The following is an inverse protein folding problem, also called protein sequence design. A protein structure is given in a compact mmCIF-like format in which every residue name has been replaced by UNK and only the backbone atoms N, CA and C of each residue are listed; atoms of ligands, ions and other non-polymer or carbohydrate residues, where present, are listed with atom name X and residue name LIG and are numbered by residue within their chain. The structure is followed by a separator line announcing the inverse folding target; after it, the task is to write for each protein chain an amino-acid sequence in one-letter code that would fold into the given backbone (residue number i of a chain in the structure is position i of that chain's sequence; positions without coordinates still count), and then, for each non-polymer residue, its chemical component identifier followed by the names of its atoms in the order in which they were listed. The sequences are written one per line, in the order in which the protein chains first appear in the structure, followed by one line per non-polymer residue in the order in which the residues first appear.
data_IF_098646524161
#
_entry.id   IF_098646524161
#
_cell.length_a   1.000
_cell.length_b   1.000
_cell.length_c   1.000
_cell.angle_alpha   90.00
_cell.angle_beta   90.00
_cell.angle_gamma   90.00
#
_symmetry.space_group_name_H-M   'P 1'
#
loop_
_entity.id
_entity.type
_entity.pdbx_description
1 polymer ?
#
# COMPACT_ATOMS: atom_id res chain seq x y z
N UNK A 1 -13.13 -38.79 -7.00
CA UNK A 1 -12.49 -37.85 -6.11
C UNK A 1 -12.53 -36.49 -6.64
N UNK A 2 -12.82 -35.70 -6.04
CA UNK A 2 -12.07 -34.05 -6.47
C UNK A 2 -10.84 -33.83 -5.76
N UNK A 3 -9.94 -33.23 -6.63
CA UNK A 3 -8.62 -33.11 -6.04
C UNK A 3 -9.02 -31.45 -6.26
N UNK A 4 -8.45 -30.76 -4.99
CA UNK A 4 -8.54 -29.43 -4.82
C UNK A 4 -7.10 -28.78 -5.32
N UNK A 5 -7.66 -27.39 -5.75
CA UNK A 5 -6.97 -27.12 -6.57
C UNK A 5 -6.61 -25.50 -6.03
N UNK A 6 -5.11 -25.20 -6.32
CA UNK A 6 -4.61 -23.55 -5.94
C UNK A 6 -5.47 -22.18 -6.50
N UNK A 7 -6.11 -21.62 -5.17
CA UNK A 7 -7.09 -20.68 -6.17
C UNK A 7 -6.20 -19.69 -6.98
N UNK A 8 -6.69 -18.84 -7.96
CA UNK A 8 -6.35 -18.20 -8.74
C UNK A 8 -5.34 -17.00 -8.44
N UNK A 9 -4.31 -16.30 -8.71
CA UNK A 9 -3.36 -15.36 -8.84
C UNK A 9 -3.43 -14.14 -9.56
N UNK A 10 -4.64 -14.67 -10.81
CA UNK A 10 -4.86 -13.49 -11.68
C UNK A 10 -6.45 -12.35 -11.05
N UNK A 11 -6.53 -12.03 -11.68
CA UNK A 11 -7.01 -10.81 -11.38
C UNK A 11 -7.93 -10.41 -12.59
N UNK A 12 -8.01 -10.98 -14.08
CA UNK A 12 -8.62 -10.73 -14.71
C UNK A 12 -10.08 -10.11 -14.60
N UNK A 13 -10.21 -8.78 -15.15
CA UNK A 13 -11.87 -7.68 -15.02
C UNK A 13 -12.01 -7.47 -13.69
N UNK A 14 -10.88 -7.65 -12.77
CA UNK A 14 -10.76 -6.17 -11.58
C UNK A 14 -10.37 -5.37 -11.70
N UNK A 15 -10.86 -4.11 -11.42
CA UNK A 15 -10.57 -2.91 -11.18
C UNK A 15 -9.47 -2.71 -10.05
N UNK A 16 -8.69 -1.75 -10.10
CA UNK A 16 -7.70 -1.90 -8.95
C UNK A 16 -7.34 -0.28 -8.78
N UNK A 17 -7.17 0.15 -8.00
CA UNK A 17 -6.84 1.70 -7.68
C UNK A 17 -5.82 1.33 -6.76
N UNK A 18 -4.60 2.40 -6.99
CA UNK A 18 -2.78 2.43 -6.50
C UNK A 18 -2.80 4.11 -6.19
N UNK A 19 -2.46 4.15 -4.94
CA UNK A 19 -2.10 5.28 -4.69
C UNK A 19 -0.42 5.84 -4.59
N UNK A 20 -0.06 6.50 -4.56
CA UNK A 20 1.61 6.75 -4.66
C UNK A 20 2.18 6.40 -6.21
N UNK A 21 1.50 5.83 -6.93
CA UNK A 21 1.65 4.71 -7.95
C UNK A 21 2.98 5.56 -9.12
N UNK A 22 3.40 6.97 -8.72
CA UNK A 22 4.14 7.60 -9.25
C UNK A 22 5.81 7.00 -9.31
N UNK A 23 6.03 6.37 -8.35
CA UNK A 23 7.06 5.93 -7.88
C UNK A 23 7.27 4.93 -7.12
N UNK A 24 8.18 4.28 -6.51
CA UNK A 24 8.35 3.30 -5.56
C UNK A 24 7.38 1.79 -5.08
N UNK A 25 6.85 1.69 -3.97
CA UNK A 25 6.57 0.76 -4.06
C UNK A 25 5.04 0.46 -5.00
N UNK A 26 4.44 2.23 -4.60
CA UNK A 26 3.17 2.25 -5.60
C UNK A 26 3.33 2.11 -7.08
N UNK A 27 4.39 2.04 -7.56
CA UNK A 27 4.57 2.05 -8.83
C UNK A 27 4.40 0.41 -9.01
N UNK A 28 5.72 -0.14 -8.43
CA UNK A 28 5.87 -2.10 -8.45
C UNK A 28 4.63 -2.51 -8.34
N UNK A 29 3.64 -1.95 -7.16
CA UNK A 29 2.08 -2.37 -7.12
C UNK A 29 1.27 -2.21 -8.22
N UNK A 30 1.22 -1.32 -8.27
CA UNK A 30 0.92 -1.00 -10.32
C UNK A 30 1.28 -1.43 -11.31
N UNK A 31 2.54 -1.82 -11.53
CA UNK A 31 3.02 -2.52 -12.08
C UNK A 31 2.77 -4.43 -12.42
N UNK A 32 2.40 -4.59 -10.91
CA UNK A 32 2.07 -6.23 -10.87
C UNK A 32 0.29 -6.48 -11.13
N UNK A 33 -0.26 -5.75 -10.55
CA UNK A 33 -1.32 -5.85 -10.71
C UNK A 33 -1.94 -5.73 -12.31
N UNK A 34 -1.27 -4.68 -12.91
CA UNK A 34 -1.50 -5.04 -14.20
C UNK A 34 -1.10 -6.46 -14.82
N UNK A 35 0.00 -6.76 -14.76
CA UNK A 35 0.88 -7.76 -15.37
C UNK A 35 -0.57 -9.36 -14.81
N UNK A 36 -1.03 -9.00 -13.92
CA UNK A 36 -1.70 -10.18 -13.08
C UNK A 36 -2.93 -9.69 -13.78
N UNK A 37 -3.48 -8.96 -14.66
CA UNK A 37 -4.69 -8.53 -15.53
C UNK A 37 -5.88 -7.58 -15.22
N UNK A 38 -4.93 -6.87 -14.14
CA UNK A 38 -6.39 -5.98 -13.48
C UNK A 38 -6.09 -4.59 -14.45
N UNK A 39 -7.41 -3.71 -14.40
CA UNK A 39 -7.39 -2.80 -15.04
C UNK A 39 -6.90 -1.53 -13.63
N UNK A 40 -5.73 -1.42 -13.84
CA UNK A 40 -5.59 -0.11 -12.73
C UNK A 40 -5.22 1.12 -12.84
N UNK A 41 -5.89 1.92 -12.13
CA UNK A 41 -5.93 3.23 -12.29
C UNK A 41 -5.22 3.83 -11.49
N UNK A 42 -3.58 4.47 -11.71
CA UNK A 42 -2.66 5.37 -10.68
C UNK A 42 -3.35 6.20 -10.45
N UNK A 43 -2.94 6.85 -9.19
CA UNK A 43 -3.35 7.60 -8.29
C UNK A 43 -1.85 8.61 -7.48
N UNK A 44 -1.75 9.58 -8.28
CA UNK A 44 -0.71 10.29 -7.27
C UNK A 44 -0.87 12.03 -8.32
N UNK A 45 0.16 12.83 -7.28
CA UNK A 45 0.04 14.13 -7.63
C UNK A 45 0.49 14.84 -9.15
N UNK A 46 1.57 14.05 -9.59
CA UNK A 46 2.67 14.35 -10.54
C UNK A 46 1.90 14.04 -12.15
N UNK A 47 0.84 14.43 -12.82
CA UNK A 47 -0.04 13.61 -13.78
C UNK A 47 1.42 13.27 -15.16
N UNK A 48 2.05 13.92 -15.51
CA UNK A 48 3.44 14.05 -16.07
C UNK A 48 3.78 12.64 -16.22
N UNK A 49 4.35 12.39 -14.65
CA UNK A 49 4.90 10.90 -13.92
C UNK A 49 3.99 9.70 -14.39
N UNK A 50 2.61 10.06 -14.08
CA UNK A 50 1.65 8.91 -13.63
C UNK A 50 1.39 8.41 -15.50
N UNK A 51 1.12 9.77 -16.39
CA UNK A 51 1.00 9.45 -17.71
C UNK A 51 2.52 8.56 -18.37
N UNK A 52 3.87 8.44 -18.28
CA UNK A 52 4.36 7.83 -18.76
C UNK A 52 4.57 6.59 -17.81
N UNK A 53 4.11 6.35 -16.84
CA UNK A 53 3.82 5.00 -16.35
C UNK A 53 2.58 4.44 -17.11
N UNK A 54 1.32 4.86 -17.06
CA UNK A 54 0.32 4.81 -18.07
C UNK A 54 0.78 4.01 -18.97
N UNK A 55 1.63 4.38 -20.23
CA UNK A 55 1.85 4.44 -21.40
C UNK A 55 3.00 3.07 -21.18
N UNK A 56 3.75 2.96 -20.47
CA UNK A 56 4.84 2.05 -20.56
C UNK A 56 3.75 0.73 -19.84
N UNK A 57 3.08 0.59 -18.98
CA UNK A 57 1.99 -0.29 -18.78
C UNK A 57 1.44 -0.59 -19.55
N UNK A 58 0.76 -0.25 -20.89
CA UNK A 58 -0.09 -0.30 -21.61
C UNK A 58 0.52 -1.04 -23.61
N UNK A 59 2.35 -0.25 -22.71
CA UNK A 59 3.31 -0.63 -24.06
C UNK A 59 3.23 -2.02 -23.83
N UNK A 60 3.74 -2.80 -22.75
CA UNK A 60 3.31 -3.98 -22.42
C UNK A 60 2.42 -4.84 -22.16
N UNK A 61 1.62 -4.54 -22.96
CA UNK A 61 -0.17 -5.29 -22.63
C UNK A 61 -1.07 -5.22 -21.60
N UNK A 62 -0.74 -4.63 -20.70
CA UNK A 62 -0.96 -4.37 -19.50
C UNK A 62 -2.20 -2.59 -19.74
N UNK A 63 -3.58 -2.80 -18.57
CA UNK A 63 -4.60 -2.07 -18.49
C UNK A 63 -4.34 -0.78 -17.76
N UNK A 64 -4.35 0.83 -17.88
CA UNK A 64 -4.12 1.40 -16.92
C UNK A 64 -4.56 2.76 -17.34
N UNK A 65 -5.16 3.63 -16.27
CA UNK A 65 -5.59 4.78 -16.19
C UNK A 65 -4.82 5.40 -15.40
N UNK A 66 -4.74 7.26 -15.31
CA UNK A 66 -4.66 8.04 -14.74
C UNK A 66 -5.74 9.05 -13.47
N UNK A 67 -5.26 8.77 -12.36
CA UNK A 67 -5.95 10.16 -11.43
C UNK A 67 -4.91 11.20 -10.94
N UNK A 68 -4.77 11.89 -11.45
CA UNK A 68 -4.13 13.03 -10.74
C UNK A 68 -4.49 13.96 -9.93
N UNK A 69 -4.05 13.53 -8.26
CA UNK A 69 -5.09 14.42 -7.25
C UNK A 69 -3.99 14.44 -6.32
N UNK A 70 -4.15 14.74 -5.48
CA UNK A 70 -4.04 14.92 -3.97
C UNK A 70 -4.68 14.22 -2.96
N UNK A 71 -4.26 13.12 -2.11
CA UNK A 71 -5.04 12.06 -1.48
C UNK A 71 -5.54 13.18 -0.20
N UNK A 72 -4.82 13.76 0.13
CA UNK A 72 -5.47 14.80 1.52
C UNK A 72 -6.65 15.40 0.97
N UNK A 73 -7.06 16.05 -0.28
CA UNK A 73 -8.20 16.78 -1.14
C UNK A 73 -9.30 15.65 -0.64
N UNK A 74 -9.68 15.52 0.37
CA UNK A 74 -10.82 14.33 0.31
C UNK A 74 -12.06 14.57 -0.75
N UNK A 75 -12.63 15.68 -0.29
CA UNK A 75 -13.87 16.25 -1.33
C UNK A 75 -13.38 15.68 -2.54
N UNK A 76 -12.68 16.08 -3.34
CA UNK A 76 -12.26 15.68 -4.34
C UNK A 76 -11.93 14.08 -4.83
N UNK A 77 -11.34 13.84 -3.81
CA UNK A 77 -11.00 12.19 -3.97
C UNK A 77 -12.28 11.03 -3.78
N UNK A 78 -13.49 11.86 -3.15
CA UNK A 78 -14.23 11.15 -2.78
C UNK A 78 -15.45 11.29 -4.24
N UNK A 79 -15.54 12.70 -5.12
CA UNK A 79 -16.35 12.69 -6.50
C UNK A 79 -15.39 11.86 -7.23
N UNK A 80 -13.93 11.74 -7.46
CA UNK A 80 -13.38 11.19 -8.92
C UNK A 80 -13.94 9.84 -8.24
N UNK A 81 -13.77 9.15 -7.08
CA UNK A 81 -13.99 7.63 -6.73
C UNK A 81 -15.39 7.45 -7.21
N UNK A 82 -16.74 8.31 -6.66
CA UNK A 82 -17.80 8.13 -6.78
C UNK A 82 -18.12 8.28 -8.34
N UNK A 83 -17.26 8.98 -9.61
CA UNK A 83 -17.37 8.78 -11.01
C UNK A 83 -16.75 7.39 -11.56
N UNK A 84 -15.57 6.91 -11.12
CA UNK A 84 -14.37 6.43 -11.60
C UNK A 84 -14.88 4.66 -10.81
N UNK A 85 -15.62 4.63 -9.74
CA UNK A 85 -16.05 3.41 -8.78
C UNK A 85 -16.68 2.31 -9.57
N UNK A 86 -16.86 1.27 -8.97
CA UNK A 86 -16.33 0.47 -7.98
C UNK A 86 -15.17 -0.08 -8.01
N UNK A 87 -13.78 0.17 -7.29
CA UNK A 87 -12.74 -0.58 -7.83
C UNK A 87 -12.43 -2.13 -6.63
N UNK A 88 -12.75 -3.08 -7.06
CA UNK A 88 -12.32 -4.11 -6.80
C UNK A 88 -11.32 -4.57 -5.80
N UNK A 89 -9.97 -3.88 -5.88
CA UNK A 89 -8.69 -3.77 -5.49
C UNK A 89 -8.59 -2.19 -5.22
N UNK A 90 -7.60 -2.46 -3.68
CA UNK A 90 -6.98 -0.86 -3.35
C UNK A 90 -5.59 -1.03 -2.86
N UNK A 91 -4.63 -0.35 -3.35
CA UNK A 91 -3.38 -0.35 -3.21
C UNK A 91 -3.00 0.73 -2.26
N UNK A 92 -2.96 1.37 -0.93
CA UNK A 92 -2.84 2.46 -0.19
C UNK A 92 -1.18 2.53 -0.32
N UNK A 93 -0.58 2.96 -1.19
CA UNK A 93 0.89 2.72 -1.07
C UNK A 93 1.60 4.39 -0.51
N UNK A 94 0.38 5.22 -0.90
CA UNK A 94 1.12 6.44 -0.72
C UNK A 94 1.69 6.82 0.80
N UNK A 95 2.94 7.61 1.28
CA UNK A 95 3.39 7.57 2.50
C UNK A 95 4.06 8.39 2.78
N UNK A 96 4.55 9.74 3.82
CA UNK A 96 5.08 10.03 4.06
C UNK A 96 6.00 9.88 5.51
N UNK A 97 7.55 10.17 5.82
CA UNK A 97 8.06 9.67 6.60
C UNK A 97 9.17 11.13 7.04
N UNK A 98 8.77 12.25 8.20
CA UNK A 98 9.82 12.87 8.64
C UNK A 98 10.60 11.89 9.81
N UNK A 99 11.88 12.22 9.77
CA UNK A 99 12.89 11.29 10.51
C UNK A 99 13.16 12.68 11.34
N UNK A 100 13.25 12.47 12.99
CA UNK A 100 13.80 13.57 13.77
C UNK A 100 13.91 12.47 15.37
N UNK A 101 14.75 12.90 15.82
CA UNK A 101 14.82 12.87 17.47
C UNK A 101 13.00 13.13 18.24
N UNK A 102 12.38 12.76 18.66
CA UNK A 102 11.64 12.51 18.90
C UNK A 102 10.87 13.86 20.24
N UNK A 103 11.99 14.42 20.68
CA UNK A 103 11.76 15.82 21.42
C UNK A 103 12.12 16.73 20.42
N UNK A 104 12.49 16.82 19.35
CA UNK A 104 12.90 17.87 17.97
C UNK A 104 11.56 17.36 17.56
N UNK A 105 10.45 16.57 17.56
CA UNK A 105 9.60 16.50 16.26
C UNK A 105 8.34 17.42 16.62
N UNK A 106 8.39 18.61 15.25
CA UNK A 106 7.51 19.53 14.91
C UNK A 106 6.18 19.47 15.19
N UNK A 107 4.79 20.11 15.65
CA UNK A 107 3.59 19.65 15.16
C UNK A 107 2.74 19.75 13.93
N UNK A 108 3.56 20.92 13.04
CA UNK A 108 3.86 20.47 11.33
C UNK A 108 4.15 19.24 10.73
N UNK A 109 4.98 18.27 11.42
CA UNK A 109 5.67 17.09 10.66
C UNK A 109 5.08 15.92 11.10
N UNK A 110 4.20 16.18 12.63
CA UNK A 110 3.36 14.86 12.94
C UNK A 110 1.93 15.52 12.33
N UNK A 111 1.38 16.77 12.26
CA UNK A 111 0.33 16.59 11.71
C UNK A 111 0.40 16.33 9.96
N UNK A 112 1.46 16.38 9.61
CA UNK A 112 1.51 16.36 7.93
C UNK A 112 1.63 14.44 7.46
N UNK A 113 2.36 13.61 8.58
CA UNK A 113 2.84 12.58 8.64
C UNK A 113 1.65 11.53 8.72
N UNK A 114 0.76 12.41 9.82
CA UNK A 114 -0.93 11.82 10.09
C UNK A 114 -1.81 11.85 8.88
N UNK A 115 -1.95 13.06 8.62
CA UNK A 115 -2.63 13.33 7.36
C UNK A 115 -2.33 12.58 5.79
N UNK A 116 -1.14 12.20 5.48
CA UNK A 116 -1.09 11.30 4.46
C UNK A 116 -1.51 9.99 5.14
N UNK A 117 -0.18 9.62 6.08
CA UNK A 117 -0.29 8.11 6.08
C UNK A 117 -1.59 7.16 7.23
N UNK A 118 -2.49 8.51 7.54
CA UNK A 118 -3.47 7.69 8.48
C UNK A 118 -4.66 8.40 7.74
N UNK A 119 -5.08 9.65 8.12
CA UNK A 119 -6.37 10.31 7.81
C UNK A 119 -6.74 9.87 5.75
N UNK A 120 -5.79 10.03 5.43
CA UNK A 120 -6.07 9.92 4.07
C UNK A 120 -5.84 8.44 4.04
N UNK A 121 -5.89 7.76 4.27
CA UNK A 121 -5.67 6.15 3.63
C UNK A 121 -7.34 5.93 4.79
N UNK A 122 -7.70 6.34 5.35
CA UNK A 122 -8.70 5.66 6.28
C UNK A 122 -10.13 6.41 5.33
N UNK A 123 -10.36 7.36 4.85
CA UNK A 123 -10.63 8.45 4.52
C UNK A 123 -11.22 7.44 2.50
N UNK A 124 -9.84 7.55 2.45
CA UNK A 124 -9.89 6.71 0.71
C UNK A 124 -10.36 5.05 0.89
N UNK A 125 -9.96 4.40 1.84
CA UNK A 125 -10.05 3.11 2.19
C UNK A 125 -11.64 3.01 2.41
N UNK A 126 -12.35 4.02 3.15
CA UNK A 126 -14.01 4.22 3.62
C UNK A 126 -14.53 4.26 2.15
N UNK A 127 -14.49 4.84 1.15
CA UNK A 127 -14.51 5.59 0.05
C UNK A 127 -14.87 4.47 -0.76
N UNK A 128 -13.57 3.56 -1.83
CA UNK A 128 -13.61 2.36 -1.84
C UNK A 128 -14.56 1.41 -1.22
N UNK A 129 -14.81 0.92 -0.14
CA UNK A 129 -15.62 -0.03 0.61
C UNK A 129 -16.97 0.54 0.46
N UNK A 130 -17.23 1.41 0.24
CA UNK A 130 -19.07 2.32 -0.06
C UNK A 130 -19.52 2.19 -1.41
N UNK A 131 -18.07 2.02 -2.30
CA UNK A 131 -18.50 1.92 -3.82
C UNK A 131 -18.91 0.29 -4.01
N UNK A 132 -17.83 -0.51 -3.44
CA UNK A 132 -18.24 -2.03 -3.33
C UNK A 132 -19.34 -2.50 -2.26
N UNK A 133 -20.01 -2.32 -1.30
CA UNK A 133 -21.14 -2.01 -0.35
C UNK A 133 -22.45 -2.01 -1.49
N UNK A 134 -22.40 -0.89 -2.05
CA UNK A 134 -23.21 -0.22 -2.90
C UNK A 134 -23.55 -0.87 -3.99
N UNK A 135 -23.00 -1.43 -4.83
CA UNK A 135 -22.58 -2.13 -5.72
C UNK A 135 -22.65 -3.98 -5.37
N UNK A 136 -22.19 -4.27 -4.49
CA UNK A 136 -22.63 -5.46 -3.85
C UNK A 136 -21.57 -6.81 -4.25
N UNK A 137 -20.33 -5.47 -4.67
CA UNK A 137 -18.99 -6.66 -5.55
C UNK A 137 -18.55 -6.54 -3.74
N UNK A 138 -17.44 -7.94 -4.02
CA UNK A 138 -16.32 -8.07 -2.61
C UNK A 138 -15.20 -7.31 -3.32
N UNK A 139 -13.86 -7.17 -2.84
CA UNK A 139 -13.26 -6.79 -2.74
C UNK A 139 -11.92 -7.19 -1.92
N UNK A 140 -10.43 -6.19 -2.57
CA UNK A 140 -9.61 -6.72 -1.35
C UNK A 140 -8.68 -5.28 -1.39
N UNK A 141 -8.31 -4.99 0.00
CA UNK A 141 -8.00 -4.03 0.28
C UNK A 141 -7.02 -4.10 0.92
N UNK A 142 -5.81 -3.15 0.51
CA UNK A 142 -4.49 -3.33 0.81
C UNK A 142 -3.54 -2.50 1.34
N UNK A 143 -3.27 -1.98 2.43
CA UNK A 143 -2.43 -1.03 3.14
C UNK A 143 -1.01 -1.08 3.41
N UNK A 144 -0.36 -0.23 2.50
CA UNK A 144 0.96 -0.31 2.55
C UNK A 144 1.65 -0.05 4.26
N UNK A 145 1.66 -0.52 5.11
CA UNK A 145 2.20 -0.33 6.68
C UNK A 145 3.48 -0.09 6.60
N UNK A 146 4.16 -1.22 7.24
CA UNK A 146 5.31 -1.06 8.15
C UNK A 146 6.23 -2.08 8.69
N UNK A 147 6.91 -2.48 9.04
CA UNK A 147 7.58 -3.51 10.29
C UNK A 147 7.10 -2.37 11.54
N UNK A 148 7.52 -1.36 10.71
CA UNK A 148 7.47 0.06 12.42
C UNK A 148 5.98 0.04 12.24
N UNK A 149 4.90 -0.72 11.87
CA UNK A 149 3.60 -1.16 12.91
C UNK A 149 3.63 -1.57 13.92
N UNK A 150 4.76 -2.89 14.18
CA UNK A 150 4.61 -3.76 14.90
C UNK A 150 5.99 -3.45 16.23
N UNK A 151 6.78 -2.41 15.74
CA UNK A 151 8.31 -2.57 16.44
C UNK A 151 8.53 -0.88 16.22
N UNK A 152 9.22 -0.42 17.28
CA UNK A 152 10.14 0.48 17.15
C UNK A 152 11.07 0.82 16.23
N UNK A 153 11.81 2.18 16.27
CA UNK A 153 13.17 2.62 15.66
C UNK A 153 13.83 3.83 16.32
N UNK A 154 14.89 4.13 16.33
CA UNK A 154 15.24 5.46 16.57
C UNK A 154 14.52 6.68 15.73
N UNK A 155 14.09 8.04 16.01
CA UNK A 155 14.30 8.89 15.08
C UNK A 155 12.88 8.74 14.36
N UNK A 156 11.84 7.58 14.77
CA UNK A 156 10.49 6.90 14.13
C UNK A 156 8.75 7.27 15.14
N UNK A 157 9.50 8.00 15.98
CA UNK A 157 8.58 8.06 16.78
C UNK A 157 6.94 8.35 16.22
N UNK A 158 6.95 9.45 15.16
CA UNK A 158 6.02 9.78 14.52
C UNK A 158 5.22 8.84 13.67
N UNK A 159 6.32 8.19 12.58
CA UNK A 159 6.26 7.65 11.53
C UNK A 159 5.38 6.06 12.07
N UNK A 160 6.08 5.18 13.25
CA UNK A 160 5.88 4.53 13.98
C UNK A 160 4.30 4.62 14.31
N UNK A 161 3.82 5.68 15.44
CA UNK A 161 2.33 5.71 15.40
C UNK A 161 1.66 5.91 14.34
N UNK A 162 1.97 6.65 13.28
CA UNK A 162 1.16 6.09 12.06
C UNK A 162 0.96 4.95 11.41
N UNK A 163 1.97 4.49 11.24
CA UNK A 163 2.04 2.90 10.64
C UNK A 163 0.84 1.68 11.92
N UNK A 164 1.61 2.49 13.15
CA UNK A 164 0.31 1.12 14.67
C UNK A 164 -1.36 1.30 14.03
N UNK A 165 -1.45 3.45 14.06
CA UNK A 165 -2.63 3.54 14.18
C UNK A 165 -3.27 2.93 12.93
N UNK A 166 -2.08 2.51 11.47
CA UNK A 166 -2.69 2.08 10.68
C UNK A 166 -2.82 0.39 10.20
N UNK A 167 -2.48 -0.54 11.20
CA UNK A 167 -2.87 -1.26 11.63
C UNK A 167 -3.98 -1.52 12.55
N UNK A 168 -4.26 -0.91 13.47
CA UNK A 168 -5.55 -1.23 14.41
C UNK A 168 -6.51 -0.61 13.96
N UNK A 169 -6.35 0.36 12.45
CA UNK A 169 -7.55 0.79 11.43
C UNK A 169 -7.90 -0.52 10.40
N UNK A 170 -7.00 -1.36 10.11
CA UNK A 170 -7.14 -2.36 9.42
C UNK A 170 -8.05 -3.79 9.87
N UNK A 171 -7.88 -3.48 11.12
CA UNK A 171 -8.20 -4.66 11.80
C UNK A 171 -9.84 -4.26 12.15
N UNK A 172 -10.01 -3.16 12.51
CA UNK A 172 -11.12 -2.78 12.69
C UNK A 172 -12.08 -2.58 11.58
N UNK A 173 -11.56 -1.95 10.43
CA UNK A 173 -12.72 -2.09 9.07
C UNK A 173 -12.44 -3.48 8.52
N UNK A 174 -12.08 -4.84 9.06
CA UNK A 174 -11.95 -5.91 8.66
C UNK A 174 -13.32 -6.13 9.26
N UNK A 175 -13.18 -6.27 10.94
CA UNK A 175 -14.89 -6.88 11.53
C UNK A 175 -15.48 -6.15 10.54
N UNK A 176 -15.98 -5.07 10.34
CA UNK A 176 -16.91 -3.82 10.02
C UNK A 176 -17.86 -4.68 8.04
N UNK A 177 -16.77 -5.20 7.43
CA UNK A 177 -16.96 -5.29 5.88
C UNK A 177 -16.77 -6.52 5.60
N UNK A 178 -16.37 -7.85 6.30
CA UNK A 178 -16.15 -9.14 6.01
C UNK A 178 -17.51 -9.66 5.83
N UNK A 179 -18.76 -9.27 6.26
CA UNK A 179 -19.92 -9.90 5.77
C UNK A 179 -20.41 -9.58 4.74
N UNK A 180 -19.92 -8.29 4.09
CA UNK A 180 -20.12 -7.75 3.04
C UNK A 180 -19.03 -8.14 1.19
N UNK A 181 -17.93 -9.25 1.94
CA UNK A 181 -17.24 -10.12 0.95
C UNK A 181 -15.51 -8.70 0.49
N UNK A 182 -16.04 -8.18 1.74
CA UNK A 182 -14.41 -7.18 1.30
C UNK A 182 -13.35 -7.54 2.78
N UNK A 183 -12.41 -7.54 1.98
CA UNK A 183 -10.93 -8.22 2.72
C UNK A 183 -10.32 -7.00 3.06
N UNK A 184 -9.43 -6.94 4.17
CA UNK A 184 -8.30 -5.44 4.32
C UNK A 184 -7.03 -6.05 5.24
N UNK A 185 -6.58 -5.58 4.20
CA UNK A 185 -4.93 -6.49 5.18
C UNK A 185 -3.69 -5.30 4.92
N UNK A 186 -2.69 -5.62 6.00
CA UNK A 186 -1.79 -4.67 5.65
C UNK A 186 -0.37 -5.57 5.54
N UNK A 187 0.46 -4.96 4.04
CA UNK A 187 1.30 -4.79 3.43
C UNK A 187 2.64 -4.43 4.86
N UNK A 188 3.48 -5.14 4.91
CA UNK A 188 4.73 -4.38 6.22
C UNK A 188 6.09 -4.69 5.56
N UNK A 189 6.51 -3.85 4.21
CA UNK A 189 7.86 -4.20 4.56
C UNK A 189 8.88 -3.32 5.43
N UNK A 190 10.17 -3.96 5.19
CA UNK A 190 11.42 -3.49 5.91
C UNK A 190 12.02 -1.65 4.90
N UNK A 191 12.85 -1.73 5.22
CA UNK A 191 13.70 -1.01 4.27
C UNK A 191 13.79 -1.17 2.28
N UNK A 192 13.22 -0.77 1.63
CA UNK A 192 13.47 -1.05 0.37
C UNK A 192 13.83 -0.27 -0.67
N UNK A 193 14.51 -0.47 -1.21
CA UNK A 193 15.22 0.71 -2.32
C UNK A 193 14.53 1.17 -3.17
N UNK A 194 13.70 2.61 -2.98
CA UNK A 194 12.89 3.73 -2.91
C UNK A 194 13.77 4.70 -3.13
N UNK A 195 13.12 5.88 -3.62
CA UNK A 195 13.17 7.32 -3.81
C UNK A 195 13.31 7.94 -2.16
N UNK A 196 12.24 6.80 -1.21
CA UNK A 196 11.85 7.51 0.20
C UNK A 196 13.24 6.62 0.48
N UNK A 197 13.18 5.59 0.49
CA UNK A 197 14.06 4.69 1.15
C UNK A 197 15.50 5.20 1.31
N UNK A 198 15.99 5.72 -0.13
CA UNK A 198 17.38 6.19 -0.10
C UNK A 198 17.77 7.07 0.24
N UNK A 199 16.91 8.41 0.57
CA UNK A 199 17.47 9.41 1.94
C UNK A 199 18.05 8.53 3.14
N UNK A 200 17.50 7.31 3.75
CA UNK A 200 18.40 7.10 4.68
C UNK A 200 19.66 6.18 4.69
N UNK A 201 19.48 5.53 3.38
CA UNK A 201 20.58 4.75 2.52
C UNK A 201 21.88 5.13 2.43
N UNK A 202 21.82 6.27 2.25
CA UNK A 202 22.89 7.46 2.12
C UNK A 202 23.92 7.22 2.85
N UNK A 203 23.27 7.38 4.49
CA UNK A 203 23.99 7.86 5.51
C UNK A 203 24.63 6.47 5.89
N UNK A 204 26.27 6.21 5.87
CA UNK A 204 26.88 4.62 5.99
C UNK A 204 26.35 3.75 7.39
N UNK A 205 26.12 4.64 8.52
CA UNK A 205 26.03 4.18 9.61
C UNK A 205 24.84 3.71 9.55
N UNK A 206 23.63 4.69 8.96
CA UNK A 206 22.36 3.96 8.95
C UNK A 206 22.16 3.10 8.49
N UNK A 207 23.07 2.83 6.85
CA UNK A 207 22.74 1.80 6.26
C UNK A 207 23.19 0.60 7.20
N UNK A 208 24.21 0.74 7.77
CA UNK A 208 25.39 -0.52 8.76
C UNK A 208 24.40 -0.90 9.68
N UNK A 209 23.66 -0.38 10.45
CA UNK A 209 22.40 -0.50 11.58
C UNK A 209 21.54 -0.91 11.17
N UNK A 210 20.65 -0.48 9.68
CA UNK A 210 19.99 -1.43 9.39
C UNK A 210 20.30 -2.62 8.93
N UNK A 211 21.30 -3.07 7.78
CA UNK A 211 21.87 -4.24 7.25
C UNK A 211 21.80 -5.22 8.54
N UNK A 212 22.31 -4.40 9.96
CA UNK A 212 22.62 -5.86 11.34
C UNK A 212 21.59 -6.18 11.51
N UNK A 213 19.76 -5.80 11.02
CA UNK A 213 19.02 -5.99 11.84
C UNK A 213 18.04 -6.65 10.50
N UNK A 214 18.31 -6.69 9.22
CA UNK A 214 17.57 -7.63 8.52
C UNK A 214 18.71 -9.29 7.94
N UNK A 215 17.57 -10.08 8.88
CA UNK A 215 18.36 -11.47 8.93
C UNK A 215 19.16 -11.95 7.29
N UNK A 216 18.24 -11.47 6.11
CA UNK A 216 18.51 -11.85 4.85
C UNK A 216 20.17 -10.77 4.01
N UNK A 217 19.95 -10.26 5.04
CA UNK A 217 21.95 -9.55 4.96
C UNK A 217 21.55 -8.44 3.93
N UNK A 218 20.19 -7.97 2.85
CA UNK A 218 20.24 -6.89 2.17
C UNK A 218 19.06 -5.65 2.50
N UNK A 219 19.01 -4.95 2.28
CA UNK A 219 17.74 -4.03 1.93
C UNK A 219 16.74 -4.61 0.73
N UNK A 220 15.44 -4.60 0.62
CA UNK A 220 14.59 -4.86 0.01
C UNK A 220 14.53 -4.32 -1.44
N UNK A 221 14.18 -5.16 -3.01
CA UNK A 221 13.68 -4.00 -3.60
C UNK A 221 12.11 -4.25 -4.00
N UNK A 222 11.98 -3.57 -4.89
CA UNK A 222 10.61 -3.13 -5.19
C UNK A 222 9.61 -4.58 -5.33
N UNK A 223 10.63 -5.35 -6.26
CA UNK A 223 10.40 -6.94 -6.77
C UNK A 223 9.67 -7.73 -6.05
N UNK A 224 10.47 -7.79 -4.81
CA UNK A 224 10.20 -8.42 -3.39
C UNK A 224 8.83 -8.12 -2.98
N UNK A 225 8.01 -7.22 -3.27
CA UNK A 225 6.61 -7.12 -2.81
C UNK A 225 6.02 -7.44 -3.80
N UNK A 226 5.82 -6.99 -5.07
CA UNK A 226 5.03 -7.74 -6.25
C UNK A 226 4.27 -8.76 -5.95
N UNK A 227 4.77 -9.73 -5.61
CA UNK A 227 4.43 -10.88 -5.61
C UNK A 227 3.26 -10.91 -4.18
N UNK A 228 3.24 -10.63 -3.37
CA UNK A 228 2.76 -10.35 -2.24
C UNK A 228 1.51 -9.62 -2.31
N UNK A 229 2.16 -8.30 -3.02
CA UNK A 229 0.32 -7.51 -3.27
C UNK A 229 -0.23 -7.89 -4.17
N UNK A 230 0.01 -8.80 -5.15
CA UNK A 230 -0.80 -10.07 -6.24
C UNK A 230 -1.64 -10.70 -5.51
N UNK A 231 -1.12 -11.67 -4.29
CA UNK A 231 -1.28 -12.53 -3.32
C UNK A 231 -2.24 -12.09 -2.78
N UNK A 232 -2.10 -10.81 -2.29
CA UNK A 232 -3.16 -9.86 -1.39
C UNK A 232 -4.62 -9.95 -1.86
N UNK A 233 -4.22 -9.24 -3.22
CA UNK A 233 -5.64 -8.81 -4.81
C UNK A 233 -6.09 -10.08 -4.68
N UNK A 234 -5.30 -10.71 -4.85
CA UNK A 234 -6.39 -12.09 -5.22
C UNK A 234 -6.69 -13.17 -4.38
N UNK A 235 -7.81 -14.20 -5.22
CA UNK A 235 -8.26 -15.00 -4.35
C UNK A 235 -7.52 -15.89 -4.03
N UNK A 236 -6.45 -16.06 -4.00
CA UNK A 236 -5.22 -17.30 -3.04
C UNK A 236 -4.95 -16.85 -1.84
N UNK A 237 -5.60 -15.14 -1.33
CA UNK A 237 -5.67 -15.00 0.09
C UNK A 237 -7.40 -14.71 0.39
N UNK A 238 -7.92 -15.22 0.09
CA UNK A 238 -9.60 -15.58 -0.07
C UNK A 238 -9.93 -15.66 1.83
N UNK A 239 -8.98 -16.47 2.36
CA UNK A 239 -9.83 -16.31 3.96
C UNK A 239 -9.29 -15.15 4.84
N UNK A 240 -7.87 -14.20 4.01
CA UNK A 240 -7.08 -13.36 4.78
C UNK A 240 -7.68 -12.08 5.39
N UNK A 241 -8.26 -11.38 6.24
CA UNK A 241 -8.70 -10.57 6.04
C UNK A 241 -8.45 -9.88 8.03
N UNK A 242 -8.16 -8.58 8.28
CA UNK A 242 -7.80 -7.79 9.47
C UNK A 242 -5.85 -8.56 9.61
N UNK A 243 -4.90 -9.39 8.87
CA UNK A 243 -3.88 -8.98 9.20
C UNK A 243 -3.22 -8.51 8.45
N UNK A 244 -2.04 -8.98 9.10
CA UNK A 244 -0.24 -8.66 8.41
C UNK A 244 0.80 -9.49 7.45
N UNK A 245 1.30 -8.87 6.14
CA UNK A 245 2.18 -9.86 6.10
C UNK A 245 3.32 -8.98 6.03
N UNK A 246 4.43 -9.64 6.88
CA UNK A 246 5.46 -8.86 6.78
C UNK A 246 6.31 -8.91 5.88
N UNK A 247 7.18 -8.15 5.18
CA UNK A 247 8.45 -8.70 4.03
C UNK A 247 9.27 -7.93 4.62
N UNK A 248 10.35 -8.39 5.97
CA UNK A 248 11.12 -7.74 6.10
C UNK A 248 12.62 -7.91 6.35
N UNK A 249 12.82 -9.14 5.89
CA UNK A 249 13.89 -10.47 6.08
C UNK A 249 14.44 -10.76 7.07
N UNK A 250 13.37 -10.76 7.76
CA UNK A 250 13.74 -11.45 9.64
C UNK A 250 14.17 -10.10 10.60
N UNK A 251 13.71 -8.63 9.66
CA UNK A 251 14.01 -7.82 11.23
C UNK A 251 13.54 -8.46 12.12
N UNK A 252 11.96 -8.62 11.91
CA UNK A 252 10.76 -8.64 13.75
C UNK A 252 10.98 -9.77 14.18
N UNK A 253 11.82 -11.23 13.77
CA UNK A 253 11.76 -12.48 14.18
C UNK A 253 12.82 -12.58 15.16
N UNK A 254 12.98 -11.20 15.84
CA UNK A 254 14.13 -11.35 17.56
C UNK A 254 13.11 -10.14 17.94
#
# INVERSE_FOLDING_TARGET
MNLPRTPSFRLDGRRALVTGASSGIGLGAAVALAEAGAEVTLLARREATLAQVRDQIRAEGGKANILAADITELPAIREALQAQGPFEVLVNSAGLARHTPALEASAEDFDAVMAVNLRAAFFLTREVARGLIAAGKPGSLINISSQMGHVGGPERAVYAASKHALEGMTKAMALEWAPHGIRINTLCPTFIRTPLGEQTLQNPERKAWILSKIKLGRVGEVEDLMGPVVFLASDASAMMTGTHLIIDGGWTAE
#
